data_IF_527469529339
#
_entry.id   IF_527469529339
#
_cell.length_a   1.000
_cell.length_b   1.000
_cell.length_c   1.000
_cell.angle_alpha   90.00
_cell.angle_beta   90.00
_cell.angle_gamma   90.00
#
_symmetry.space_group_name_H-M   'P 1'
#
loop_
_entity.id
_entity.type
_entity.pdbx_description
1 polymer ?
#
# COMPACT_ATOMS: atom_id res chain seq x y z
N UNK A 1 8.18 -3.49 16.31
CA UNK A 1 7.97 -4.41 15.48
C UNK A 1 7.60 -3.34 14.02
N UNK A 2 6.38 -3.00 13.60
CA UNK A 2 6.31 -2.37 11.79
C UNK A 2 7.45 -1.21 12.16
N UNK A 3 8.01 -0.79 12.87
CA UNK A 3 9.34 0.41 12.75
C UNK A 3 10.29 -0.54 12.40
N UNK A 4 10.93 -1.85 12.21
CA UNK A 4 11.83 -2.53 12.28
C UNK A 4 11.21 -3.27 10.89
N UNK A 5 10.19 -3.53 10.70
CA UNK A 5 9.82 -4.43 9.66
C UNK A 5 9.82 -2.80 8.25
N UNK A 6 9.98 -2.16 8.41
CA UNK A 6 9.59 -0.91 7.54
C UNK A 6 11.36 -0.59 7.42
N UNK A 7 11.90 -0.34 8.24
CA UNK A 7 13.06 -0.22 8.43
C UNK A 7 14.17 -1.18 7.40
N UNK A 8 13.92 -2.46 7.77
CA UNK A 8 14.21 -3.69 6.83
C UNK A 8 13.69 -3.75 5.49
N UNK A 9 12.34 -3.06 5.41
CA UNK A 9 12.12 -3.54 3.95
C UNK A 9 13.29 -1.65 2.90
N UNK A 10 13.33 -0.60 3.58
CA UNK A 10 13.78 0.64 3.24
C UNK A 10 15.60 0.10 3.18
N UNK A 11 16.07 -0.84 4.10
CA UNK A 11 17.45 -1.05 4.10
C UNK A 11 17.86 -2.00 2.70
N UNK A 12 17.32 -2.66 2.55
CA UNK A 12 17.14 -4.02 1.48
C UNK A 12 16.56 -3.51 0.12
N UNK A 13 15.65 -3.01 0.05
CA UNK A 13 15.69 -2.27 -1.51
C UNK A 13 16.30 -1.15 -1.90
N UNK A 14 16.74 -1.82 -2.83
CA UNK A 14 17.70 -0.63 -3.93
C UNK A 14 16.87 -0.08 -4.82
N UNK A 15 15.42 -1.18 -5.35
CA UNK A 15 14.91 -0.83 -6.21
C UNK A 15 13.50 -1.21 -5.88
N UNK A 16 11.92 -0.80 -6.32
CA UNK A 16 10.91 -1.34 -6.40
C UNK A 16 10.67 -2.08 -7.97
N UNK A 17 10.19 -3.49 -7.56
CA UNK A 17 10.62 -4.45 -9.04
C UNK A 17 9.41 -3.90 -10.06
N UNK A 18 8.37 -3.75 -9.43
CA UNK A 18 6.81 -2.85 -10.27
C UNK A 18 6.00 -1.69 -8.95
N UNK A 19 5.60 -0.97 -9.23
CA UNK A 19 4.95 -0.14 -8.65
C UNK A 19 3.80 -0.08 -9.80
N UNK A 20 2.49 -0.64 -8.79
CA UNK A 20 1.10 -0.80 -9.20
C UNK A 20 0.08 0.30 -8.91
N UNK A 21 -0.80 1.49 -9.91
CA UNK A 21 -1.15 2.03 -9.45
C UNK A 21 -2.77 2.22 -9.54
N UNK A 22 -3.88 1.62 -8.71
CA UNK A 22 -5.38 1.99 -8.80
C UNK A 22 -5.69 2.93 -9.66
N UNK A 23 -6.89 2.58 -10.19
CA UNK A 23 -7.67 3.73 -10.73
C UNK A 23 -9.89 3.43 -10.04
N UNK A 24 -10.04 4.87 -10.80
CA UNK A 24 -11.81 4.69 -9.82
C UNK A 24 -12.84 5.38 -11.08
N UNK A 25 -11.84 4.43 -12.09
CA UNK A 25 -13.36 5.19 -13.76
C UNK A 25 -14.51 3.96 -13.97
N UNK A 26 -13.90 2.90 -13.26
CA UNK A 26 -14.88 1.78 -13.42
C UNK A 26 -15.76 1.06 -12.01
N UNK A 27 -17.02 0.72 -12.33
CA UNK A 27 -17.48 0.32 -11.22
C UNK A 27 -17.08 -0.48 -10.42
N UNK A 28 -16.57 -0.54 -9.51
CA UNK A 28 -16.02 -1.70 -8.50
C UNK A 28 -16.77 -2.94 -8.14
N UNK A 29 -16.07 -4.02 -8.93
CA UNK A 29 -16.94 -5.22 -8.49
C UNK A 29 -16.83 -5.50 -7.03
N UNK A 30 -18.10 -6.23 -6.98
CA UNK A 30 -18.63 -6.41 -5.30
C UNK A 30 -17.75 -6.88 -4.69
N UNK A 31 -17.30 -6.57 -3.22
CA UNK A 31 -16.58 -7.05 -2.49
C UNK A 31 -14.92 -6.43 -2.69
N UNK A 32 -15.35 -5.40 -3.50
CA UNK A 32 -13.52 -4.69 -3.70
C UNK A 32 -13.59 -3.95 -2.85
N UNK A 33 -12.46 -3.12 -2.33
CA UNK A 33 -12.32 -2.16 -1.36
C UNK A 33 -12.23 -1.46 -2.05
N UNK A 34 -12.93 0.10 -1.54
CA UNK A 34 -12.65 1.23 -2.19
C UNK A 34 -13.16 2.18 -0.59
N UNK A 35 -12.09 3.04 -0.11
CA UNK A 35 -11.92 4.32 0.74
C UNK A 35 -11.52 5.28 0.03
N UNK A 36 -11.53 6.54 0.71
CA UNK A 36 -11.99 8.16 0.96
C UNK A 36 -10.32 8.52 1.04
N UNK A 37 -9.17 7.76 1.55
CA UNK A 37 -7.80 7.53 1.96
C UNK A 37 -6.90 6.72 1.08
N UNK A 38 -5.75 7.19 0.75
CA UNK A 38 -4.63 6.41 0.34
C UNK A 38 -4.24 5.22 1.04
N UNK A 39 -3.76 4.62 0.00
CA UNK A 39 -3.49 3.29 0.92
C UNK A 39 -2.07 2.52 0.07
N UNK A 40 -1.13 1.93 0.86
CA UNK A 40 0.04 1.65 0.14
C UNK A 40 0.11 0.00 0.93
N UNK A 41 0.06 -0.67 -0.29
CA UNK A 41 -0.13 -2.27 0.33
C UNK A 41 1.59 -2.73 -0.64
N UNK A 42 2.28 -3.42 0.41
CA UNK A 42 3.71 -4.17 -0.02
C UNK A 42 3.45 -5.45 0.24
N UNK A 43 4.10 -6.63 -0.56
CA UNK A 43 4.14 -7.91 -1.07
C UNK A 43 5.48 -8.40 0.15
N UNK A 44 5.80 -8.99 1.31
CA UNK A 44 7.00 -9.51 2.14
C UNK A 44 6.87 -10.80 1.27
N UNK A 45 6.20 -11.67 1.09
CA UNK A 45 6.41 -13.11 0.53
C UNK A 45 5.44 -13.35 -0.52
N UNK A 46 5.50 -13.91 -1.09
CA UNK A 46 4.53 -14.57 -1.77
C UNK A 46 3.66 -14.30 -2.80
N UNK A 47 2.42 -14.18 -3.34
CA UNK A 47 1.71 -13.78 -4.19
C UNK A 47 0.46 -13.31 -3.97
N UNK A 48 0.15 -11.83 -4.21
CA UNK A 48 -0.82 -11.50 -4.02
C UNK A 48 -1.62 -11.09 -5.45
N UNK A 49 -2.80 -11.77 -5.47
CA UNK A 49 -2.98 -11.18 -6.73
C UNK A 49 -4.41 -10.12 -6.40
N UNK A 50 -5.06 -9.59 -7.06
CA UNK A 50 -5.66 -8.45 -7.06
C UNK A 50 -6.42 -8.22 -8.42
N UNK A 51 -7.86 -7.56 -8.21
CA UNK A 51 -8.27 -7.14 -9.85
C UNK A 51 -8.19 -5.49 -9.12
N UNK A 52 -7.88 -4.99 -10.55
CA UNK A 52 -7.46 -3.48 -10.40
C UNK A 52 -8.11 -2.91 -11.70
N UNK A 53 -8.60 -1.77 -11.97
CA UNK A 53 -8.65 -1.36 -12.93
C UNK A 53 -7.67 -1.01 -14.01
N UNK A 54 -7.73 -1.09 -14.97
CA UNK A 54 -6.32 -1.23 -16.79
C UNK A 54 -7.10 -0.20 -17.04
N UNK A 55 -6.71 1.05 -17.47
CA UNK A 55 -6.96 2.32 -18.35
C UNK A 55 -7.44 2.11 -19.62
N UNK A 56 -6.48 0.69 -20.20
CA UNK A 56 -6.66 0.58 -21.57
C UNK A 56 -7.75 -1.20 -21.52
N UNK A 57 -7.43 -1.97 -20.93
CA UNK A 57 -8.16 -3.35 -20.66
C UNK A 57 -9.11 -3.43 -19.49
N UNK A 58 -10.02 -2.56 -19.14
CA UNK A 58 -11.16 -2.55 -18.47
C UNK A 58 -10.77 -3.11 -16.59
N UNK A 59 -11.02 -4.00 -16.37
CA UNK A 59 -10.95 -4.75 -15.38
C UNK A 59 -9.93 -5.64 -15.45
N UNK A 60 -8.16 -5.99 -14.71
CA UNK A 60 -7.70 -6.61 -15.08
C UNK A 60 -7.36 -7.50 -13.76
N UNK A 61 -7.35 -8.76 -13.57
CA UNK A 61 -5.97 -9.58 -12.62
C UNK A 61 -4.79 -9.23 -12.48
N UNK A 62 -4.03 -8.81 -11.62
CA UNK A 62 -2.42 -8.42 -11.53
C UNK A 62 -2.13 -9.63 -10.02
N UNK A 63 -0.95 -9.93 -10.17
CA UNK A 63 -0.03 -10.64 -9.45
C UNK A 63 0.90 -9.69 -9.00
N UNK A 64 0.96 -8.93 -7.36
CA UNK A 64 1.69 -8.40 -6.82
C UNK A 64 2.99 -8.93 -6.11
N UNK A 65 3.96 -9.27 -6.53
CA UNK A 65 4.96 -10.04 -5.81
C UNK A 65 5.91 -9.52 -4.83
N UNK A 66 6.66 -10.36 -4.50
CA UNK A 66 7.50 -9.97 -3.34
C UNK A 66 8.93 -8.49 -4.07
N UNK A 67 8.88 -7.82 -3.28
CA UNK A 67 9.86 -6.50 -4.37
C UNK A 67 8.69 -5.76 -5.06
N UNK A 68 7.39 -5.49 -5.18
CA UNK A 68 6.46 -4.96 -5.87
C UNK A 68 5.90 -4.07 -4.76
N UNK A 69 5.32 -3.43 -5.20
CA UNK A 69 4.30 -2.41 -4.51
C UNK A 69 2.84 -1.87 -4.88
N UNK A 70 2.03 -1.76 -4.34
CA UNK A 70 0.46 -1.24 -4.57
C UNK A 70 0.45 -0.33 -4.13
N UNK A 71 0.28 1.06 -4.98
CA UNK A 71 -0.55 2.31 -4.03
C UNK A 71 -1.81 2.82 -4.84
N UNK A 72 -3.22 2.75 -3.67
CA UNK A 72 -4.39 3.02 -4.14
C UNK A 72 -4.70 4.35 -3.58
N UNK A 73 -4.86 4.96 -4.39
CA UNK A 73 -5.24 6.28 -4.61
C UNK A 73 -6.52 6.77 -3.65
N UNK A 74 -6.67 8.28 -3.01
CA UNK A 74 -8.28 7.73 -2.76
C UNK A 74 -9.19 7.80 -3.49
N UNK A 75 -10.18 6.62 -3.23
CA UNK A 75 -11.24 6.65 -3.77
C UNK A 75 -11.04 5.18 -5.49
N UNK A 76 -9.62 5.40 -4.92
CA UNK A 76 -9.22 3.92 -6.41
C UNK A 76 -9.87 3.13 -5.56
N UNK A 77 -9.97 1.73 -6.24
CA UNK A 77 -9.94 0.43 -5.25
C UNK A 77 -9.44 -1.08 -6.04
N UNK A 78 -9.36 -1.58 -5.31
CA UNK A 78 -8.37 -2.85 -5.81
C UNK A 78 -9.57 -3.90 -4.76
N UNK A 79 -9.58 -5.64 -5.58
CA UNK A 79 -10.57 -6.56 -5.21
C UNK A 79 -9.05 -7.72 -5.06
N UNK A 80 -8.47 -7.75 -3.50
CA UNK A 80 -7.45 -8.54 -2.80
C UNK A 80 -8.11 -9.83 -3.54
N UNK A 81 -7.61 -11.22 -3.77
CA UNK A 81 -7.60 -12.60 -3.68
C UNK A 81 -6.59 -13.07 -2.54
N UNK A 82 -7.28 -13.53 -1.36
CA UNK A 82 -6.56 -14.22 -0.54
C UNK A 82 -6.30 -15.91 -0.28
N UNK A 83 -6.73 -16.76 -1.97
CA UNK A 83 -6.81 -17.55 -2.03
C UNK A 83 -5.06 -18.44 -1.90
N UNK A 84 -3.92 -17.99 -1.96
CA UNK A 84 -2.70 -18.15 -2.62
C UNK A 84 -2.12 -17.57 -0.92
N UNK A 85 -0.78 -18.02 -0.90
CA UNK A 85 0.26 -17.47 0.28
C UNK A 85 0.86 -16.56 -0.01
N UNK A 86 0.27 -15.54 0.57
CA UNK A 86 1.03 -14.45 0.96
C UNK A 86 1.35 -13.97 2.11
N UNK A 87 2.23 -12.90 2.57
CA UNK A 87 2.21 -12.12 3.50
C UNK A 87 2.51 -10.38 3.30
N UNK A 88 1.06 -9.32 3.19
CA UNK A 88 1.22 -8.43 2.75
C UNK A 88 1.09 -7.21 3.96
N UNK A 89 2.21 -6.00 3.64
CA UNK A 89 2.37 -5.36 4.71
C UNK A 89 1.22 -4.09 4.35
N UNK A 90 0.13 -3.30 5.07
CA UNK A 90 -0.77 -2.54 4.34
C UNK A 90 -0.67 -1.28 5.54
N UNK A 91 -0.22 0.10 4.80
CA UNK A 91 -0.07 1.38 5.55
C UNK A 91 -1.24 1.83 4.79
N UNK A 92 -2.05 2.73 5.87
CA UNK A 92 -3.34 3.08 5.21
C UNK A 92 -3.24 4.71 6.00
N UNK A 93 -3.46 5.78 5.12
CA UNK A 93 -3.16 7.12 5.69
C UNK A 93 -4.27 7.90 5.62
N UNK A 94 -5.10 8.01 6.74
CA UNK A 94 -6.54 8.63 7.15
C UNK A 94 -5.95 9.73 7.45
N UNK A 95 -6.80 10.56 7.76
CA UNK A 95 -6.68 12.50 8.01
C UNK A 95 -6.15 12.80 9.65
N UNK A 96 -6.56 11.67 10.51
CA UNK A 96 -5.96 11.70 11.68
C UNK A 96 -5.09 10.55 12.79
N UNK A 97 -4.89 10.03 11.69
CA UNK A 97 -4.44 8.33 12.07
C UNK A 97 -3.67 7.95 10.77
N UNK A 98 -2.49 7.11 11.02
CA UNK A 98 -2.04 6.26 9.95
C UNK A 98 -2.21 4.26 10.48
N UNK A 99 -2.89 3.60 10.18
CA UNK A 99 -2.79 2.41 10.61
C UNK A 99 -1.84 1.84 9.67
N UNK A 100 -1.41 0.55 10.12
CA UNK A 100 -0.59 -0.29 9.77
C UNK A 100 -1.11 -1.85 10.02
N UNK A 101 -0.91 -2.59 8.35
CA UNK A 101 -1.42 -3.95 9.16
C UNK A 101 -0.63 -4.83 8.36
N UNK A 102 -0.04 -5.63 8.91
CA UNK A 102 0.43 -7.01 8.52
C UNK A 102 -0.12 -8.88 8.58
N UNK A 103 -0.79 -9.02 7.52
CA UNK A 103 -1.69 -9.92 7.29
C UNK A 103 -0.75 -11.12 6.30
N UNK A 104 -1.13 -12.36 6.95
CA UNK A 104 -0.57 -13.82 6.45
C UNK A 104 -1.46 -14.42 5.91
N UNK A 105 -1.57 -15.13 4.64
CA UNK A 105 -2.26 -15.85 4.27
C UNK A 105 -1.49 -17.22 3.83
N UNK A 106 -2.01 -18.40 4.28
CA UNK A 106 -1.58 -20.22 3.62
C UNK A 106 -2.32 -20.36 2.69
N UNK A 107 -2.45 -21.29 1.56
CA UNK A 107 -2.86 -21.75 0.26
C UNK A 107 -4.23 -22.60 1.45
N UNK A 108 -5.09 -22.96 0.88
CA UNK A 108 -6.04 -23.87 1.47
C UNK A 108 -6.43 -23.83 2.97
N UNK A 109 -5.83 -23.32 3.45
CA UNK A 109 -6.26 -22.79 5.25
C UNK A 109 -7.44 -21.97 5.15
N UNK A 110 -8.48 -22.25 6.09
CA UNK A 110 -9.56 -21.59 6.42
C UNK A 110 -8.78 -20.06 7.14
N UNK A 111 -9.22 -19.00 6.67
CA UNK A 111 -8.61 -17.46 7.22
C UNK A 111 -7.42 -17.16 7.14
N UNK A 112 -6.78 -15.86 7.77
CA UNK A 112 -5.26 -15.99 8.17
C UNK A 112 -4.79 -16.42 9.30
N UNK A 113 -3.26 -16.97 9.21
CA UNK A 113 -2.80 -17.03 10.33
C UNK A 113 -2.08 -16.29 11.23
N UNK A 114 -1.39 -15.30 10.57
CA UNK A 114 -0.89 -14.12 11.10
C UNK A 114 -1.65 -12.49 10.65
N UNK A 115 -2.38 -11.82 11.99
CA UNK A 115 -3.35 -10.54 11.39
C UNK A 115 -2.48 -9.69 12.75
N UNK A 116 -1.35 -8.33 12.40
CA UNK A 116 -0.85 -7.46 13.11
C UNK A 116 -1.55 -6.50 12.59
N UNK A 117 -2.00 -5.82 13.62
CA UNK A 117 -2.40 -4.04 13.62
C UNK A 117 -1.88 -2.93 14.19
N UNK A 118 -1.36 -2.08 13.81
CA UNK A 118 -0.70 -1.02 14.68
C UNK A 118 -1.62 0.68 14.60
N UNK A 119 -1.62 0.78 14.90
CA UNK A 119 -2.70 2.77 14.67
C UNK A 119 -1.75 3.89 15.27
N UNK A 120 -1.04 4.98 14.54
CA UNK A 120 -0.08 6.42 15.09
C UNK A 120 -1.27 7.18 15.13
N UNK A 121 -1.62 8.01 15.53
CA UNK A 121 -1.78 9.35 15.61
C UNK A 121 -1.62 10.38 14.17
N UNK A 122 -2.38 10.74 13.76
CA UNK A 122 -0.82 12.15 12.86
C UNK A 122 -1.60 12.91 12.75
N UNK A 123 -1.22 14.34 12.10
CA UNK A 123 -1.18 15.37 12.15
C UNK A 123 -1.32 15.93 10.61
N UNK A 124 -2.17 16.60 10.52
CA UNK A 124 -2.46 17.34 9.30
C UNK A 124 -1.50 18.29 8.74
N UNK A 125 -1.16 18.87 7.47
CA UNK A 125 -0.10 20.50 7.21
C UNK A 125 1.02 19.88 7.54
N UNK A 126 1.38 18.73 7.08
CA UNK A 126 3.40 18.08 7.68
C UNK A 126 3.17 17.32 6.18
N UNK A 127 4.54 17.37 5.49
CA UNK A 127 5.50 16.60 4.39
C UNK A 127 4.96 15.73 3.62
N UNK A 128 4.42 14.66 4.77
CA UNK A 128 3.78 13.46 4.38
C UNK A 128 2.19 13.61 3.64
N UNK A 129 1.48 14.67 3.83
CA UNK A 129 0.27 15.04 3.17
C UNK A 129 0.92 15.48 1.21
N UNK A 130 2.20 16.49 1.64
CA UNK A 130 2.01 16.92 0.14
C UNK A 130 3.11 15.09 -0.80
N UNK A 131 3.68 14.58 0.15
CA UNK A 131 4.27 13.60 -0.78
C UNK A 131 2.82 12.44 -1.52
N UNK A 132 1.99 12.29 -0.35
CA UNK A 132 0.34 11.59 -0.62
C UNK A 132 0.11 11.82 -1.70
N UNK A 133 -0.28 13.80 -1.44
CA UNK A 133 -0.77 14.89 -3.01
C UNK A 133 -0.41 13.99 -4.51
N UNK A 134 1.45 14.16 -3.95
CA UNK A 134 2.51 14.14 -5.41
C UNK A 134 2.27 12.35 -5.74
N UNK A 135 2.28 11.43 -4.70
CA UNK A 135 1.61 10.52 -5.94
C UNK A 135 0.42 10.31 -5.87
N UNK A 136 -0.51 10.77 -6.07
CA UNK A 136 -1.85 10.89 -6.16
C UNK A 136 -2.11 11.52 -7.11
N UNK A 137 -1.29 12.48 -7.85
CA UNK A 137 -1.32 13.10 -9.39
C UNK A 137 -0.60 12.21 -10.16
N UNK A 138 0.80 11.78 -9.63
CA UNK A 138 1.31 10.62 -10.72
C UNK A 138 0.67 9.40 -11.18
N UNK A 139 -0.10 9.04 -9.97
CA UNK A 139 -1.04 8.08 -10.19
C UNK A 139 -2.03 7.77 -11.57
N UNK A 140 -2.44 9.58 -12.06
CA UNK A 140 -3.36 9.80 -13.37
C UNK A 140 -1.93 10.32 -14.44
N UNK A 141 -0.67 10.25 -14.14
CA UNK A 141 0.08 10.76 -15.06
C UNK A 141 0.85 9.35 -16.13
N UNK A 142 0.75 9.11 -17.60
CA UNK A 142 1.56 8.77 -17.91
C UNK A 142 2.60 7.91 -17.86
N UNK A 143 3.41 8.72 -17.29
CA UNK A 143 5.22 8.95 -17.43
C UNK A 143 4.84 8.86 -15.60
N UNK A 144 5.60 7.77 -14.70
CA UNK A 144 4.76 7.82 -13.38
C UNK A 144 6.93 7.35 -12.96
N UNK A 145 7.49 6.81 -13.62
CA UNK A 145 9.16 6.42 -13.14
C UNK A 145 10.19 7.46 -13.68
N UNK A 146 11.22 7.95 -13.00
CA UNK A 146 11.29 7.32 -11.23
C UNK A 146 10.75 8.16 -10.46
N UNK A 147 9.97 8.98 -10.73
CA UNK A 147 9.46 10.02 -9.50
C UNK A 147 8.80 8.99 -8.59
N UNK A 148 7.76 8.27 -8.94
CA UNK A 148 6.89 7.10 -8.44
C UNK A 148 7.87 6.37 -7.16
N UNK A 149 9.16 5.67 -7.97
CA UNK A 149 9.70 5.17 -7.21
C UNK A 149 10.30 5.79 -5.65
N UNK A 150 10.47 7.41 -5.95
CA UNK A 150 11.37 7.99 -4.85
C UNK A 150 10.28 8.78 -3.96
N UNK A 151 9.22 8.89 -4.44
CA UNK A 151 7.93 9.26 -3.35
C UNK A 151 7.19 8.12 -2.69
N UNK A 152 7.39 6.92 -3.10
CA UNK A 152 7.33 5.98 -2.27
C UNK A 152 8.02 5.46 -1.06
N UNK A 153 9.43 5.90 -1.37
CA UNK A 153 10.53 5.82 -0.84
C UNK A 153 10.71 7.12 0.02
N UNK A 154 10.15 8.24 -0.01
CA UNK A 154 9.93 9.27 1.13
C UNK A 154 8.66 8.94 1.94
N UNK A 155 7.72 8.08 1.22
CA UNK A 155 6.50 8.00 2.10
C UNK A 155 7.02 6.84 3.05
N UNK A 156 7.64 5.92 3.14
CA UNK A 156 7.71 4.66 3.73
C UNK A 156 8.98 5.31 4.87
N UNK A 157 9.97 5.77 4.61
CA UNK A 157 11.02 6.86 5.20
C UNK A 157 10.50 7.51 6.18
N UNK A 158 9.55 8.83 5.89
CA UNK A 158 8.56 9.15 6.73
C UNK A 158 7.81 8.08 7.50
N UNK A 159 7.06 7.21 7.06
CA UNK A 159 6.06 6.72 8.27
C UNK A 159 7.08 6.03 9.19
N UNK A 160 8.31 5.43 8.87
CA UNK A 160 9.39 4.92 9.23
C UNK A 160 9.17 5.62 10.75
N UNK A 161 9.49 6.58 10.96
CA UNK A 161 9.91 7.70 11.49
C UNK A 161 8.70 8.10 12.42
N UNK A 162 7.71 8.09 12.03
CA UNK A 162 6.19 8.13 13.21
C UNK A 162 5.47 7.36 13.74
N UNK A 163 6.20 5.78 12.97
CA UNK A 163 5.99 4.71 14.18
C UNK A 163 7.27 4.99 15.20
N UNK A 164 8.30 5.22 15.65
CA UNK A 164 9.35 5.59 16.50
C UNK A 164 9.14 6.61 17.19
N UNK A 165 7.94 7.65 17.00
CA UNK A 165 7.54 8.75 18.11
C UNK A 165 7.47 8.54 19.32
N UNK A 166 7.98 8.65 20.23
CA UNK A 166 6.72 8.14 21.71
C UNK A 166 6.09 9.15 21.21
N UNK A 167 4.49 8.35 21.95
CA UNK A 167 3.43 9.61 22.29
C UNK A 167 3.91 10.45 23.03
N UNK A 168 3.75 11.32 22.74
CA UNK A 168 3.75 12.49 23.62
C UNK A 168 2.54 12.95 24.07
N UNK A 169 2.39 12.42 25.41
CA UNK A 169 1.62 12.64 26.06
C UNK A 169 1.49 13.96 26.43
#
# INVERSE_FOLDING_TARGET
MFHNLIETLISEREHFNRIWFAADQLTPPAFSYQVNFPRLELVISGEYENELEDPEQGISTIKVLSGDALYIPPNCWNKPNWQGDCSVLSLLFGKRQMGFSLVSKREGEKGFYDIQKHSIQTRTGHAIDHILEALNAIAREPQKSPMDEHLLMALLSYSQSMVSEPRRT
#
